data_IF_221482749552
#
_entry.id   IF_221482749552
#
_cell.length_a   1.000
_cell.length_b   1.000
_cell.length_c   1.000
_cell.angle_alpha   90.00
_cell.angle_beta   90.00
_cell.angle_gamma   90.00
#
_symmetry.space_group_name_H-M   'P 1'
#
loop_
_entity.id
_entity.type
_entity.pdbx_description
1 polymer ?
#
# COMPACT_ATOMS: atom_id res chain seq x y z
N UNK A 1 -17.30 -2.84 2.18
CA UNK A 1 -17.13 -2.35 1.11
C UNK A 1 -17.74 -1.01 0.65
N UNK A 2 -16.81 -0.12 -0.06
CA UNK A 2 -17.22 0.85 -0.61
C UNK A 2 -17.87 0.93 -2.39
N UNK A 3 -18.97 1.20 -2.82
CA UNK A 3 -18.97 1.27 -3.93
C UNK A 3 -20.22 2.23 -4.49
N UNK A 4 -20.07 3.43 -4.77
CA UNK A 4 -21.45 4.71 -5.14
C UNK A 4 -22.30 3.93 -6.06
N UNK A 5 -23.74 4.00 -5.82
CA UNK A 5 -24.68 3.40 -6.17
C UNK A 5 -25.13 1.61 -6.03
N UNK A 6 -24.17 1.29 -4.43
CA UNK A 6 -24.25 -0.11 -3.94
C UNK A 6 -24.69 -0.07 -2.92
N UNK A 7 -24.92 1.00 -1.95
CA UNK A 7 -25.12 1.14 -0.50
C UNK A 7 -26.64 0.86 -0.21
N UNK A 8 -26.62 -0.23 1.02
CA UNK A 8 -27.34 -1.00 1.59
C UNK A 8 -27.41 -2.00 0.49
N UNK A 9 -26.36 -2.69 -0.17
CA UNK A 9 -26.57 -4.21 -0.35
C UNK A 9 -25.20 -5.23 0.47
N UNK A 10 -25.08 -6.20 0.11
CA UNK A 10 -24.04 -7.49 1.33
C UNK A 10 -23.22 -7.57 0.05
N UNK A 11 -22.07 -8.13 0.28
CA UNK A 11 -21.23 -9.14 -0.19
C UNK A 11 -20.23 -9.68 0.88
N UNK A 12 -20.13 -10.94 0.22
CA UNK A 12 -19.94 -12.14 1.36
C UNK A 12 -20.28 -12.31 2.51
N UNK A 13 -21.30 -11.55 3.21
CA UNK A 13 -22.09 -11.03 4.62
C UNK A 13 -21.62 -9.97 5.40
N UNK A 14 -20.87 -9.10 4.89
CA UNK A 14 -20.23 -7.55 4.35
C UNK A 14 -21.44 -6.64 3.77
N UNK A 15 -21.34 -5.10 4.82
CA UNK A 15 -22.22 -4.48 4.19
C UNK A 15 -21.51 -4.09 3.30
N UNK A 16 -21.98 -3.24 2.22
CA UNK A 16 -21.75 -1.95 1.42
C UNK A 16 -22.10 -0.61 1.36
N UNK A 17 -21.69 0.27 1.40
CA UNK A 17 -21.38 1.82 1.19
C UNK A 17 -21.51 2.50 -0.05
N UNK A 18 -22.07 3.81 0.05
CA UNK A 18 -21.74 4.32 -0.89
C UNK A 18 -20.90 5.65 -0.83
N UNK A 19 -20.07 5.81 0.37
CA UNK A 19 -19.35 6.16 0.53
C UNK A 19 -18.02 5.75 1.60
N UNK A 20 -16.92 6.76 1.88
CA UNK A 20 -15.91 6.18 2.94
C UNK A 20 -16.34 7.12 3.91
N UNK A 21 -17.15 7.89 3.77
CA UNK A 21 -18.42 8.66 4.99
C UNK A 21 -19.11 7.65 5.95
N UNK A 22 -19.91 6.99 5.07
CA UNK A 22 -20.77 5.92 5.48
C UNK A 22 -20.08 4.84 5.72
N UNK A 23 -19.23 4.77 5.65
CA UNK A 23 -18.59 3.36 6.01
C UNK A 23 -18.09 3.07 7.81
N UNK A 24 -17.62 4.76 7.81
CA UNK A 24 -17.13 5.60 8.71
C UNK A 24 -18.36 5.36 10.04
N UNK A 25 -18.95 5.84 9.81
CA UNK A 25 -20.31 6.11 10.23
C UNK A 25 -20.37 4.59 11.12
N UNK A 26 -20.80 3.57 10.44
CA UNK A 26 -21.21 2.42 10.81
C UNK A 26 -19.63 1.63 11.71
N UNK A 27 -18.41 1.51 11.27
CA UNK A 27 -17.63 1.40 12.58
C UNK A 27 -16.35 2.16 12.08
N UNK A 28 -15.67 1.23 12.96
CA UNK A 28 -13.90 1.94 12.96
C UNK A 28 -13.29 1.73 11.65
N UNK A 29 -13.17 2.24 10.74
CA UNK A 29 -12.29 1.66 10.09
C UNK A 29 -10.97 2.91 9.79
N UNK A 30 -9.57 2.46 9.52
CA UNK A 30 -7.93 2.78 9.40
C UNK A 30 -7.44 2.57 7.98
N UNK A 31 -8.48 1.41 7.03
CA UNK A 31 -7.49 1.26 6.08
C UNK A 31 -8.51 1.32 5.60
N UNK A 32 -7.94 1.79 4.27
CA UNK A 32 -8.55 1.68 2.33
C UNK A 32 -7.88 1.26 1.76
N UNK A 33 -8.46 0.12 0.86
CA UNK A 33 -8.15 -0.31 -0.32
C UNK A 33 -8.50 0.16 -1.84
N UNK A 34 -8.02 0.66 -1.97
CA UNK A 34 -8.42 0.84 -3.72
C UNK A 34 -8.50 -0.04 -4.53
N UNK A 35 -9.25 -0.18 -5.16
CA UNK A 35 -9.49 -0.82 -6.67
C UNK A 35 -9.71 -0.47 -7.76
N UNK A 36 -10.58 1.02 -7.49
CA UNK A 36 -11.47 1.73 -8.44
C UNK A 36 -10.51 2.51 -9.66
N UNK A 37 -11.23 2.29 -10.90
CA UNK A 37 -10.57 2.64 -12.49
C UNK A 37 -9.71 3.91 -11.91
N UNK A 38 -8.87 3.79 -12.57
CA UNK A 38 -7.81 5.13 -13.24
C UNK A 38 -8.36 6.32 -12.74
N UNK A 39 -9.26 6.94 -13.48
CA UNK A 39 -9.58 8.20 -13.17
C UNK A 39 -10.91 8.66 -12.16
N UNK A 40 -10.92 7.29 -11.25
CA UNK A 40 -11.75 7.53 -10.31
C UNK A 40 -10.57 7.64 -8.90
N UNK A 41 -9.06 7.34 -9.15
CA UNK A 41 -8.45 6.84 -8.39
C UNK A 41 -8.23 8.28 -7.00
N UNK A 42 -7.72 9.85 -7.84
CA UNK A 42 -7.54 10.80 -7.09
C UNK A 42 -8.67 11.13 -5.84
N UNK A 43 -9.89 10.53 -6.69
CA UNK A 43 -10.95 11.48 -5.62
C UNK A 43 -11.47 9.85 -4.52
N UNK A 44 -10.98 8.92 -4.54
CA UNK A 44 -11.26 7.76 -3.55
C UNK A 44 -9.87 7.91 -2.83
N UNK A 45 -8.66 8.41 -3.13
CA UNK A 45 -7.49 8.47 -2.14
C UNK A 45 -8.08 9.81 -1.36
N UNK A 46 -8.12 11.20 -1.69
CA UNK A 46 -8.80 12.30 -1.35
C UNK A 46 -9.91 12.14 -0.31
N UNK A 47 -11.00 11.19 -0.61
CA UNK A 47 -12.38 11.03 0.42
C UNK A 47 -11.91 10.27 0.93
N UNK A 48 -11.51 9.10 0.99
CA UNK A 48 -10.41 8.14 2.37
C UNK A 48 -9.72 8.83 3.46
N UNK A 49 -8.55 10.07 2.87
CA UNK A 49 -7.92 10.93 3.78
C UNK A 49 -9.10 11.91 4.49
N UNK A 50 -10.08 12.76 4.06
CA UNK A 50 -10.90 13.26 4.57
C UNK A 50 -11.97 12.93 5.84
N UNK A 51 -12.24 11.53 5.18
CA UNK A 51 -12.42 10.71 6.38
C UNK A 51 -11.72 10.29 7.61
N UNK A 52 -10.66 10.42 6.92
CA UNK A 52 -9.68 10.07 8.97
C UNK A 52 -9.15 8.32 8.59
N UNK A 53 -8.80 8.06 7.65
CA UNK A 53 -8.43 7.05 7.07
C UNK A 53 -6.71 7.37 7.27
N UNK A 54 -6.46 6.19 7.94
CA UNK A 54 -4.74 6.35 8.59
C UNK A 54 -4.11 5.66 7.45
N UNK A 55 -4.41 4.47 6.81
CA UNK A 55 -3.38 3.73 5.74
C UNK A 55 -4.51 3.69 4.40
N UNK A 56 -4.02 4.26 3.47
CA UNK A 56 -4.63 4.13 1.83
C UNK A 56 -3.58 2.91 1.22
N UNK A 57 -4.34 1.88 0.83
CA UNK A 57 -3.31 1.63 -0.22
C UNK A 57 -4.14 1.60 -1.59
N UNK A 58 -3.12 1.71 -2.45
CA UNK A 58 -3.64 2.09 -3.97
C UNK A 58 -3.12 1.11 -4.75
N UNK A 59 -3.85 0.38 -5.42
CA UNK A 59 -3.63 -0.65 -6.07
C UNK A 59 -3.48 -0.43 -7.69
N UNK A 60 -4.51 0.24 -8.03
CA UNK A 60 -5.08 1.02 -9.30
C UNK A 60 -3.21 1.26 -10.89
N UNK A 61 -3.39 0.86 -11.21
CA UNK A 61 -2.52 1.10 -12.23
C UNK A 61 -3.01 2.69 -13.04
N UNK A 62 -2.07 3.25 -14.06
CA UNK A 62 -2.23 4.04 -15.22
C UNK A 62 -3.21 5.26 -14.77
N UNK A 63 -3.60 5.72 -13.19
CA UNK A 63 -3.55 6.64 -12.65
C UNK A 63 -2.17 7.85 -13.33
N UNK A 64 -3.11 9.13 -14.12
CA UNK A 64 -2.50 10.25 -14.75
C UNK A 64 -1.48 10.53 -13.53
N UNK A 65 -0.67 11.01 -14.22
CA UNK A 65 0.67 11.69 -13.40
C UNK A 65 0.37 13.37 -12.40
N UNK A 66 -0.50 13.36 -13.02
CA UNK A 66 -1.20 15.00 -12.95
C UNK A 66 -1.91 14.61 -11.51
N UNK A 67 -2.79 13.81 -11.41
CA UNK A 67 -3.59 13.40 -10.88
C UNK A 67 -3.06 12.93 -9.25
N UNK A 68 -1.87 11.87 -9.66
CA UNK A 68 -1.06 11.87 -7.97
C UNK A 68 -0.01 12.75 -7.81
N UNK A 69 0.45 14.11 -8.66
CA UNK A 69 0.96 15.03 -8.25
C UNK A 69 -0.08 16.02 -7.04
N UNK A 70 -1.07 16.50 -7.67
CA UNK A 70 -2.21 17.18 -7.01
C UNK A 70 -2.51 16.07 -5.68
N UNK A 71 -3.28 14.80 -5.79
CA UNK A 71 -3.47 14.09 -4.41
C UNK A 71 -2.35 14.11 -3.08
N UNK A 72 -1.31 13.69 -3.44
CA UNK A 72 0.31 13.85 -3.19
C UNK A 72 0.21 14.87 -2.11
N UNK A 73 -0.26 16.09 -3.08
CA UNK A 73 -0.28 17.59 -2.55
C UNK A 73 -0.76 18.32 -1.37
N UNK A 74 -2.33 17.45 -1.51
CA UNK A 74 -3.32 17.65 -0.72
C UNK A 74 -3.60 16.89 0.82
N UNK A 75 -2.69 15.43 0.11
CA UNK A 75 -2.31 14.60 1.52
C UNK A 75 -1.71 15.64 2.27
N UNK A 76 -0.68 15.90 1.89
CA UNK A 76 0.28 16.63 3.19
C UNK A 76 -0.19 17.55 4.14
N UNK A 77 -1.96 17.89 3.63
CA UNK A 77 -2.66 18.24 5.17
C UNK A 77 -3.78 17.02 5.39
N UNK A 78 -3.02 15.87 5.70
CA UNK A 78 -3.22 15.22 6.15
C UNK A 78 -2.45 14.19 6.79
N UNK A 79 -1.36 14.90 7.59
CA UNK A 79 -0.39 13.83 8.79
C UNK A 79 -0.08 13.10 9.05
N UNK A 80 -1.63 12.58 9.52
CA UNK A 80 -1.89 10.94 9.97
C UNK A 80 -2.53 10.01 8.85
N UNK A 81 -2.34 10.13 7.58
CA UNK A 81 -2.77 9.61 6.48
C UNK A 81 -1.44 9.73 5.38
N UNK A 82 -1.47 7.57 5.66
CA UNK A 82 -0.13 7.16 4.44
C UNK A 82 -0.82 6.88 3.18
N UNK A 83 -0.41 7.21 2.15
CA UNK A 83 -0.91 6.63 1.17
C UNK A 83 0.36 5.27 0.66
N UNK A 84 0.21 4.33 0.08
CA UNK A 84 0.98 3.17 -0.58
C UNK A 84 0.88 3.04 -1.92
N UNK A 85 1.16 3.12 -2.80
CA UNK A 85 0.91 3.12 -4.44
C UNK A 85 1.42 4.42 -4.69
N UNK A 86 0.44 5.03 -6.22
CA UNK A 86 -0.48 3.66 -6.57
C UNK A 86 -0.06 2.45 -7.49
N UNK A 87 -0.58 1.84 -8.20
CA UNK A 87 0.16 0.58 -9.19
C UNK A 87 1.27 -0.44 -8.20
N UNK A 88 0.24 -0.55 -7.30
CA UNK A 88 1.37 -1.46 -5.90
C UNK A 88 0.78 -2.64 -5.95
N UNK A 89 1.42 -3.80 -5.36
CA UNK A 89 0.67 -4.95 -4.91
C UNK A 89 0.13 -4.38 -3.76
N UNK A 90 0.47 -4.15 -2.75
CA UNK A 90 0.14 -3.54 -1.44
C UNK A 90 0.96 -3.91 -0.58
N UNK A 91 1.00 -4.72 1.08
CA UNK A 91 1.63 -4.48 1.79
C UNK A 91 1.36 -5.98 2.58
N UNK A 92 1.72 -6.70 3.30
CA UNK A 92 1.51 -8.31 3.52
C UNK A 92 3.18 -8.43 4.99
N UNK A 93 1.85 -8.33 6.03
CA UNK A 93 3.21 -8.68 7.44
C UNK A 93 2.62 -10.20 7.67
N UNK A 94 3.31 -11.32 7.54
CA UNK A 94 2.76 -12.56 7.62
C UNK A 94 2.57 -12.65 9.14
N UNK A 95 1.66 -13.65 9.19
CA UNK A 95 0.90 -13.64 10.54
C UNK A 95 0.27 -12.90 11.48
N UNK A 96 0.07 -11.53 10.77
CA UNK A 96 -0.44 -10.52 11.13
C UNK A 96 -1.39 -9.63 10.43
N UNK A 97 -1.23 -9.71 8.83
CA UNK A 97 -2.48 -8.54 8.16
C UNK A 97 -1.85 -8.41 6.75
N UNK A 98 -2.64 -8.65 5.86
CA UNK A 98 -2.58 -8.73 4.23
C UNK A 98 -3.16 -7.59 3.31
N UNK A 99 -2.80 -6.41 2.96
CA UNK A 99 -3.80 -5.58 2.11
C UNK A 99 -2.92 -5.19 0.60
N UNK A 100 -4.45 -5.96 -0.02
CA UNK A 100 -3.98 -6.17 -1.32
C UNK A 100 -3.72 -7.39 -1.91
N UNK A 101 -3.08 -7.49 -3.30
CA UNK A 101 -2.98 -8.77 -4.05
C UNK A 101 -1.80 -9.76 -3.58
N UNK A 102 -1.11 -9.36 -3.30
CA UNK A 102 0.19 -10.06 -3.05
C UNK A 102 -0.01 -11.47 -2.32
N UNK A 103 0.50 -12.33 -3.45
CA UNK A 103 -0.03 -13.94 -2.94
C UNK A 103 0.15 -14.65 -1.24
N UNK A 104 -0.31 -14.61 -0.77
CA UNK A 104 0.26 -14.90 0.85
C UNK A 104 0.86 -16.42 1.16
N UNK A 105 0.65 -17.15 0.35
CA UNK A 105 1.34 -18.69 0.23
C UNK A 105 2.42 -18.79 0.14
N UNK A 106 3.11 -17.44 -0.33
CA UNK A 106 4.63 -17.37 -0.34
C UNK A 106 4.99 -16.89 0.41
N UNK A 107 4.60 -16.25 1.27
CA UNK A 107 5.10 -15.30 2.44
C UNK A 107 5.01 -16.40 3.96
N UNK A 108 6.39 -16.20 4.68
CA UNK A 108 6.43 -16.50 5.79
C UNK A 108 6.91 -15.67 7.22
N UNK A 109 6.33 -15.75 8.41
CA UNK A 109 6.72 -14.98 9.55
C UNK A 109 8.39 -15.16 9.18
N UNK A 110 9.15 -13.78 9.31
CA UNK A 110 10.77 -13.81 9.59
C UNK A 110 10.91 -12.40 10.26
N UNK A 111 12.26 -12.58 9.75
CA UNK A 111 13.34 -10.96 10.11
C UNK A 111 13.68 -10.03 8.86
N UNK A 112 13.11 -10.14 7.56
CA UNK A 112 13.31 -9.53 6.59
C UNK A 112 11.94 -8.56 6.15
N UNK A 113 12.38 -7.46 6.47
CA UNK A 113 11.54 -6.54 5.53
C UNK A 113 12.23 -6.35 3.82
N UNK A 114 11.09 -6.16 3.36
CA UNK A 114 11.15 -6.32 1.96
C UNK A 114 10.09 -5.08 1.53
N UNK A 115 11.05 -3.77 0.84
CA UNK A 115 10.65 -2.98 0.06
C UNK A 115 10.65 -2.92 -1.31
N UNK A 116 9.58 -2.58 -2.02
CA UNK A 116 9.79 -2.62 -4.05
C UNK A 116 9.28 -1.96 -4.87
N UNK A 117 9.29 -1.51 -5.78
CA UNK A 117 8.70 -0.91 -6.38
C UNK A 117 8.22 -1.85 -7.90
N UNK A 118 8.77 -3.15 -7.93
CA UNK A 118 8.25 -4.05 -8.54
C UNK A 118 7.19 -5.06 -8.16
N UNK A 119 6.17 -5.65 -9.09
CA UNK A 119 5.34 -6.45 -8.38
C UNK A 119 5.86 -7.70 -8.54
N UNK A 120 6.46 -8.05 -10.27
CA UNK A 120 6.99 -9.78 -10.13
C UNK A 120 7.99 -10.01 -8.82
N UNK A 121 9.22 -9.18 -8.99
CA UNK A 121 10.04 -9.47 -8.36
C UNK A 121 10.22 -9.01 -6.66
N UNK A 122 9.18 -8.27 -6.38
CA UNK A 122 8.79 -8.58 -5.07
C UNK A 122 8.21 -10.02 -4.69
N UNK A 123 7.49 -10.62 -5.64
CA UNK A 123 7.44 -12.08 -5.14
C UNK A 123 8.27 -13.12 -5.50
N UNK A 124 9.45 -12.51 -5.92
CA UNK A 124 10.65 -13.48 -6.20
C UNK A 124 11.27 -13.74 -4.93
N UNK A 125 11.43 -12.47 -4.15
CA UNK A 125 12.33 -11.75 -3.23
C UNK A 125 11.64 -12.25 -2.08
N UNK A 126 10.20 -12.27 -1.72
CA UNK A 126 9.67 -12.97 -0.62
C UNK A 126 10.06 -14.69 -1.03
N UNK A 127 9.64 -15.12 -2.33
CA UNK A 127 9.75 -16.59 -2.12
C UNK A 127 11.45 -17.17 -2.03
N UNK A 128 12.20 -16.71 -2.37
CA UNK A 128 13.38 -16.80 -1.94
C UNK A 128 13.99 -16.68 -0.18
N UNK A 129 13.19 -15.78 -0.01
CA UNK A 129 13.56 -15.49 1.87
C UNK A 129 12.81 -16.19 2.37
N UNK A 130 12.16 -16.88 2.19
CA UNK A 130 11.08 -17.72 2.77
C UNK A 130 11.49 -19.23 2.28
N UNK A 131 11.97 -19.50 1.39
CA UNK A 131 12.59 -20.75 0.88
C UNK A 131 13.52 -21.53 2.03
N UNK A 132 14.89 -19.92 2.60
CA UNK A 132 15.95 -20.01 3.73
C UNK A 132 15.24 -19.92 4.88
N UNK A 133 14.39 -20.12 4.55
CA UNK A 133 13.92 -19.87 6.45
C UNK A 133 13.95 -18.72 7.08
N UNK A 134 14.58 -17.57 6.63
CA UNK A 134 14.51 -15.67 6.82
C UNK A 134 12.99 -15.44 6.97
N UNK A 135 12.15 -15.88 6.44
CA UNK A 135 10.51 -15.15 6.25
C UNK A 135 10.60 -13.62 6.19
N UNK A 136 9.62 -13.09 6.23
CA UNK A 136 9.24 -11.37 6.07
C UNK A 136 8.87 -10.87 7.62
N UNK A 137 9.44 -9.49 7.77
CA UNK A 137 8.60 -8.92 9.06
C UNK A 137 7.33 -8.48 8.66
N UNK A 138 8.10 -7.29 7.86
CA UNK A 138 6.77 -7.02 6.37
C UNK A 138 7.30 -6.81 5.24
N UNK A 139 6.53 -7.01 4.02
CA UNK A 139 6.67 -6.80 2.62
C UNK A 139 5.82 -5.28 2.10
N UNK A 140 6.59 -5.06 1.75
CA UNK A 140 5.83 -3.26 0.86
C UNK A 140 6.52 -3.34 -0.38
N UNK A 141 4.96 -3.16 -1.15
CA UNK A 141 5.28 -2.88 -2.13
C UNK A 141 4.79 -1.19 -2.69
N UNK A 142 5.50 -0.89 -2.65
CA UNK A 142 5.23 1.12 -2.94
C UNK A 142 5.24 1.60 -4.61
N UNK A 143 4.87 0.38 -5.67
CA UNK A 143 4.67 1.01 -6.98
C UNK A 143 5.64 1.39 -7.60
N UNK A 144 5.83 0.89 -8.88
CA UNK A 144 6.61 1.19 -9.99
C UNK A 144 6.34 2.96 -10.54
N UNK A 145 5.38 3.65 -10.39
CA UNK A 145 5.03 4.79 -10.93
C UNK A 145 6.11 5.91 -10.28
N UNK A 146 6.04 6.68 -11.39
CA UNK A 146 6.94 8.17 -11.08
C UNK A 146 6.61 8.51 -10.01
N UNK A 147 5.47 9.06 -9.22
CA UNK A 147 4.69 9.83 -8.30
C UNK A 147 4.13 8.79 -7.32
N UNK A 148 4.70 8.14 -6.26
CA UNK A 148 4.20 7.93 -4.92
C UNK A 148 4.21 8.23 -3.86
N UNK A 149 3.12 7.43 -3.18
CA UNK A 149 2.38 7.97 -1.58
C UNK A 149 3.67 7.68 -0.71
N UNK A 150 4.22 6.74 -0.66
CA UNK A 150 5.30 6.12 0.26
C UNK A 150 6.74 5.92 -0.91
N UNK A 151 7.57 6.09 -0.11
CA UNK A 151 9.03 6.33 -1.21
C UNK A 151 9.86 5.31 -0.35
N UNK A 152 10.97 4.95 -0.88
CA UNK A 152 12.24 3.72 -0.07
C UNK A 152 12.20 4.48 1.44
N UNK A 153 12.86 5.63 1.19
CA UNK A 153 13.17 6.50 2.36
C UNK A 153 12.13 6.42 3.40
N UNK A 154 11.36 6.60 3.28
CA UNK A 154 9.71 6.16 4.02
C UNK A 154 10.01 4.79 4.53
N UNK A 155 10.48 3.51 3.77
CA UNK A 155 10.08 2.28 4.36
C UNK A 155 11.10 1.80 4.91
N UNK A 156 12.72 2.67 4.75
CA UNK A 156 13.16 1.98 5.47
C UNK A 156 13.19 2.88 6.56
N UNK A 157 13.33 4.16 6.99
CA UNK A 157 12.88 4.72 8.36
C UNK A 157 11.77 3.91 9.06
N UNK A 158 10.57 3.30 8.52
CA UNK A 158 9.89 2.52 9.41
C UNK A 158 10.45 1.21 9.81
N UNK A 159 11.49 0.14 8.79
CA UNK A 159 11.91 -0.91 9.13
C UNK A 159 12.89 -0.43 10.37
N UNK A 160 14.18 0.24 10.32
CA UNK A 160 14.57 1.03 11.09
C UNK A 160 13.87 0.55 12.93
N UNK A 161 12.72 1.46 12.28
CA UNK A 161 11.88 1.49 13.80
C UNK A 161 11.56 0.24 14.20
N UNK A 162 11.53 -0.59 13.56
CA UNK A 162 10.60 -1.61 13.47
C UNK A 162 11.93 -3.11 14.73
N UNK A 163 11.36 -3.48 15.62
CA UNK A 163 12.39 -4.43 16.40
C UNK A 163 11.91 -6.01 15.64
N UNK A 164 11.17 -6.73 14.94
CA UNK A 164 11.20 -7.46 13.86
C UNK A 164 11.81 -7.46 12.77
N UNK A 165 12.66 -6.37 12.27
CA UNK A 165 13.20 -6.86 11.28
C UNK A 165 15.14 -6.09 11.59
N UNK A 166 15.53 -7.51 10.58
CA UNK A 166 16.73 -7.33 10.93
C UNK A 166 18.26 -6.89 10.14
N UNK A 167 17.29 -7.61 8.79
CA UNK A 167 17.69 -7.27 7.37
C UNK A 167 16.34 -6.42 6.45
N UNK A 168 16.63 -5.89 5.26
CA UNK A 168 16.15 -5.23 4.29
C UNK A 168 16.49 -5.73 3.12
N UNK A 169 15.82 -5.76 2.29
CA UNK A 169 15.76 -6.40 0.90
C UNK A 169 14.87 -5.23 0.63
N UNK A 170 15.81 -4.32 -0.49
CA UNK A 170 15.35 -3.05 -1.48
C UNK A 170 15.21 -3.74 -3.24
N UNK A 171 13.91 -3.58 -3.52
CA UNK A 171 13.67 -4.12 -4.81
C UNK A 171 13.61 -2.67 -5.40
N UNK A 172 14.44 -2.48 -7.02
CA UNK A 172 14.38 -1.07 -7.39
C UNK A 172 13.74 -0.77 -9.12
N UNK A 173 13.29 -0.47 -9.57
CA UNK A 173 13.12 -0.64 -10.78
C UNK A 173 14.12 0.83 -11.54
N UNK A 174 14.31 0.31 -13.30
CA UNK A 174 15.05 1.08 -14.15
C UNK A 174 14.36 2.64 -14.19
N UNK A 175 15.09 3.49 -13.91
CA UNK A 175 14.93 5.00 -14.19
C UNK A 175 15.04 6.04 -12.79
N UNK A 176 15.25 6.96 -12.64
CA UNK A 176 15.09 7.90 -11.49
C UNK A 176 16.49 7.72 -10.51
N UNK A 177 16.63 8.32 -9.51
CA UNK A 177 17.82 8.47 -8.61
C UNK A 177 17.40 7.63 -7.20
N UNK A 178 15.55 7.39 -6.72
CA UNK A 178 15.19 6.99 -5.87
C UNK A 178 16.12 5.75 -4.71
N UNK A 179 16.59 4.94 -5.99
CA UNK A 179 17.32 3.91 -5.05
C UNK A 179 18.66 4.67 -4.65
N UNK A 180 19.30 5.06 -5.07
CA UNK A 180 20.52 5.79 -5.31
C UNK A 180 20.41 6.97 -3.65
N UNK A 181 19.56 7.44 -3.28
CA UNK A 181 18.55 8.65 -2.82
C UNK A 181 18.58 7.64 -1.60
N UNK A 182 17.72 6.56 -1.40
CA UNK A 182 17.69 5.44 -0.52
C UNK A 182 18.47 5.14 0.30
N UNK A 183 20.18 5.16 -0.60
CA UNK A 183 21.36 4.11 -0.23
C UNK A 183 22.31 4.76 0.52
N UNK A 184 22.32 5.93 0.39
CA UNK A 184 22.72 7.74 0.92
C UNK A 184 22.39 7.35 3.01
#
# INVERSE_FOLDING_TARGET
>A
GVTPGKGGQEHLNKPVFDSVKDACAFDEIDTSVIFVPAKFTKSAILEAAENGINLIICITEGVPVLDMIEATNILKSFPGTRLVGPNCPGVISPGKSKLGIMPASIHKEGSVGIVSRSGTLTYEAVKQTSDVDLGQSTCIGIGGDPVNGTSFIDCLKMFENDNQTESIVMVGEIGGTAEEEAAE
#
